data_IF_627185231811
#
_entry.id   IF_627185231811
#
_cell.length_a   1.000
_cell.length_b   1.000
_cell.length_c   1.000
_cell.angle_alpha   90.00
_cell.angle_beta   90.00
_cell.angle_gamma   90.00
#
_symmetry.space_group_name_H-M   'P 1'
#
loop_
_entity.id
_entity.type
_entity.pdbx_description
1 polymer ?
#
# COMPACT_ATOMS: atom_id res chain seq x y z
N UNK A 1 11.96 8.27 -10.04
CA UNK A 1 10.32 8.60 -10.41
C UNK A 1 10.26 9.66 -9.53
N UNK A 2 9.72 11.12 -10.07
CA UNK A 2 9.39 12.31 -9.33
C UNK A 2 7.68 11.72 -9.07
N UNK A 3 6.92 12.22 -7.82
CA UNK A 3 5.84 11.85 -7.30
C UNK A 3 5.33 13.03 -7.36
N UNK A 4 3.94 13.60 -8.21
CA UNK A 4 2.74 14.34 -7.88
C UNK A 4 1.53 13.32 -7.24
N UNK A 5 1.65 13.71 -6.39
CA UNK A 5 -0.12 12.66 -5.28
C UNK A 5 -1.04 12.99 -5.33
N UNK A 6 -1.16 14.80 -4.78
CA UNK A 6 -1.79 15.06 -4.01
C UNK A 6 -2.84 15.27 -5.47
N UNK A 7 -3.77 14.60 -4.72
CA UNK A 7 -5.82 14.63 -5.72
C UNK A 7 -6.58 15.38 -5.23
N UNK A 8 -6.06 16.60 -4.06
CA UNK A 8 -6.73 18.14 -3.82
C UNK A 8 -6.24 18.91 -5.04
N UNK A 9 -5.25 19.36 -5.47
CA UNK A 9 -4.99 20.01 -6.42
C UNK A 9 -5.83 20.25 -7.76
N UNK A 10 -6.56 20.89 -7.81
CA UNK A 10 -7.33 21.48 -9.07
C UNK A 10 -7.44 20.61 -10.45
N UNK A 11 -7.80 20.19 -10.83
CA UNK A 11 -7.41 19.30 -12.16
C UNK A 11 -7.99 20.35 -13.51
N UNK A 12 -7.70 21.87 -12.96
CA UNK A 12 -8.21 22.56 -14.58
C UNK A 12 -7.06 22.32 -15.58
N UNK A 13 -7.02 23.26 -16.52
CA UNK A 13 -6.05 22.83 -18.01
C UNK A 13 -4.76 23.75 -17.23
N UNK A 14 -4.79 25.12 -16.53
CA UNK A 14 -4.13 26.26 -15.52
C UNK A 14 -3.01 25.13 -15.36
N UNK A 15 -3.30 24.21 -14.19
CA UNK A 15 -2.38 23.24 -13.51
C UNK A 15 -1.61 22.76 -14.20
N UNK A 16 -2.57 21.76 -15.11
CA UNK A 16 -1.70 20.92 -16.09
C UNK A 16 -0.36 21.80 -17.15
N UNK A 17 -0.71 22.90 -17.79
CA UNK A 17 0.48 23.81 -17.99
C UNK A 17 1.36 23.80 -17.24
N UNK A 18 1.04 24.36 -15.83
CA UNK A 18 2.00 24.51 -15.19
C UNK A 18 3.20 23.20 -14.94
N UNK A 19 1.92 22.18 -14.50
CA UNK A 19 2.74 20.90 -14.52
C UNK A 19 3.58 20.41 -15.34
N UNK A 20 3.19 20.77 -16.90
CA UNK A 20 3.96 20.10 -17.68
C UNK A 20 5.65 21.02 -17.83
N UNK A 21 5.24 22.63 -17.80
CA UNK A 21 6.32 23.46 -17.82
C UNK A 21 7.45 23.39 -16.62
N UNK A 22 7.11 22.72 -15.69
CA UNK A 22 7.89 21.75 -14.62
C UNK A 22 8.39 20.92 -14.49
N UNK A 23 7.84 19.98 -15.08
CA UNK A 23 8.28 18.85 -15.61
C UNK A 23 9.04 18.55 -16.62
N UNK A 24 9.11 19.83 -17.66
CA UNK A 24 10.06 19.42 -19.04
C UNK A 24 11.78 19.59 -18.52
N UNK A 25 12.04 20.14 -17.36
CA UNK A 25 13.57 20.10 -17.16
C UNK A 25 13.84 18.83 -16.96
N UNK A 26 13.04 17.97 -16.07
CA UNK A 26 13.31 16.58 -15.37
C UNK A 26 12.96 15.70 -16.48
N UNK A 27 12.58 15.84 -17.62
CA UNK A 27 12.67 15.10 -18.58
C UNK A 27 13.49 15.32 -19.70
N UNK A 28 14.11 16.67 -19.89
CA UNK A 28 15.12 16.74 -20.52
C UNK A 28 16.59 16.00 -19.51
N UNK A 29 16.56 15.82 -18.51
CA UNK A 29 17.54 15.15 -17.58
C UNK A 29 17.39 13.62 -18.11
N UNK A 30 16.56 13.40 -18.82
CA UNK A 30 15.94 11.65 -18.50
C UNK A 30 15.00 10.92 -17.71
N UNK A 31 14.41 11.95 -17.30
CA UNK A 31 13.44 10.82 -16.22
C UNK A 31 11.71 10.38 -17.51
N UNK A 32 11.87 9.56 -17.03
CA UNK A 32 10.93 8.80 -17.96
C UNK A 32 9.65 8.23 -17.01
N UNK A 33 9.33 8.17 -16.05
CA UNK A 33 8.20 8.01 -15.10
C UNK A 33 7.85 8.93 -14.02
N UNK A 34 6.55 8.96 -13.78
CA UNK A 34 5.94 10.07 -12.78
C UNK A 34 4.82 9.65 -12.52
N UNK A 35 4.44 10.00 -11.68
CA UNK A 35 3.27 9.49 -10.76
C UNK A 35 2.38 11.33 -10.69
N UNK A 36 0.76 10.47 -11.36
CA UNK A 36 -0.26 11.66 -11.63
C UNK A 36 -1.30 11.54 -10.90
N UNK A 37 -1.77 12.45 -10.03
CA UNK A 37 -3.07 11.78 -9.57
C UNK A 37 -4.28 11.65 -10.50
N UNK A 38 -4.66 12.67 -11.63
CA UNK A 38 -5.54 13.15 -11.97
C UNK A 38 -6.09 11.86 -13.73
N UNK A 39 -7.12 11.63 -13.31
CA UNK A 39 -7.82 10.96 -15.02
C UNK A 39 -7.69 11.45 -15.62
N UNK A 40 -8.64 13.01 -15.28
CA UNK A 40 -8.92 13.48 -16.84
C UNK A 40 -7.84 14.17 -17.47
N UNK A 41 -6.39 14.29 -16.43
CA UNK A 41 -5.02 14.68 -17.34
C UNK A 41 -4.79 13.84 -18.15
N UNK A 42 -4.64 12.60 -17.86
CA UNK A 42 -4.35 11.22 -19.18
C UNK A 42 -5.62 11.39 -20.27
N UNK A 43 -6.18 11.45 -19.91
CA UNK A 43 -8.10 11.71 -20.83
C UNK A 43 -7.93 12.83 -21.52
N UNK A 44 -7.55 13.67 -21.60
CA UNK A 44 -6.92 14.97 -22.60
C UNK A 44 -5.71 14.48 -23.05
N UNK A 45 -4.59 13.59 -22.64
CA UNK A 45 -3.74 12.89 -23.43
C UNK A 45 -2.86 14.65 -23.99
N UNK A 46 -2.93 15.54 -23.33
CA UNK A 46 -1.83 16.72 -23.70
C UNK A 46 -0.70 16.49 -23.33
N UNK A 47 -0.45 15.63 -21.55
CA UNK A 47 0.54 15.14 -21.56
C UNK A 47 1.60 14.20 -21.95
N UNK A 48 1.18 12.96 -22.36
CA UNK A 48 1.49 12.11 -22.77
C UNK A 48 1.96 12.47 -24.54
N UNK A 49 1.33 13.59 -25.32
CA UNK A 49 1.58 13.99 -26.53
C UNK A 49 2.85 14.71 -26.67
N UNK A 50 3.56 15.56 -25.44
CA UNK A 50 4.64 16.42 -24.97
C UNK A 50 5.65 15.57 -24.77
N UNK A 51 4.96 14.25 -24.21
CA UNK A 51 6.39 13.60 -23.32
C UNK A 51 5.77 12.13 -23.45
N UNK A 52 6.63 11.53 -24.92
CA UNK A 52 5.21 10.04 -25.28
C UNK A 52 6.06 8.60 -24.55
N UNK A 53 7.16 9.09 -24.23
CA UNK A 53 8.06 7.82 -23.66
C UNK A 53 7.63 7.58 -22.10
N UNK A 54 7.41 8.66 -21.71
CA UNK A 54 6.98 8.87 -19.82
C UNK A 54 6.22 7.80 -20.00
N UNK A 55 5.99 7.07 -18.68
CA UNK A 55 5.07 5.92 -17.85
C UNK A 55 4.78 7.14 -17.00
N UNK A 56 3.41 6.91 -17.44
CA UNK A 56 2.35 6.95 -16.02
C UNK A 56 1.81 6.29 -14.91
N UNK A 57 2.24 6.42 -13.57
CA UNK A 57 1.85 5.81 -12.50
C UNK A 57 0.88 6.65 -11.90
N UNK A 58 -0.38 5.88 -11.24
CA UNK A 58 -1.75 6.57 -10.71
C UNK A 58 -0.90 6.87 -9.17
N UNK A 59 -1.55 7.49 -8.11
CA UNK A 59 -0.95 7.93 -6.37
C UNK A 59 -2.12 6.47 -6.39
N UNK A 60 -1.43 5.87 -5.13
CA UNK A 60 -2.38 4.83 -4.03
C UNK A 60 -3.51 5.90 -3.46
N UNK A 61 -3.19 7.43 -3.31
CA UNK A 61 -4.08 7.43 -2.81
C UNK A 61 -5.96 7.36 -3.82
N UNK A 62 -5.97 7.23 -4.93
CA UNK A 62 -6.60 6.85 -5.92
C UNK A 62 -7.44 5.76 -5.79
N UNK A 63 -7.29 4.76 -4.75
CA UNK A 63 -7.89 3.57 -3.72
C UNK A 63 -8.12 2.52 -4.77
N UNK A 64 -7.35 2.51 -5.84
CA UNK A 64 -7.99 1.42 -7.05
C UNK A 64 -7.95 -0.12 -6.34
N UNK A 65 -8.95 -0.89 -6.14
CA UNK A 65 -9.61 -2.09 -5.24
C UNK A 65 -10.37 -3.15 -6.31
N UNK A 66 -10.83 -2.92 -7.34
CA UNK A 66 -11.11 -3.81 -8.34
C UNK A 66 -11.05 -3.71 -9.58
N UNK A 67 -11.76 -4.69 -10.23
CA UNK A 67 -11.34 -4.66 -11.68
C UNK A 67 -11.51 -4.12 -12.86
N UNK A 68 -12.67 -3.53 -12.17
CA UNK A 68 -13.03 -2.20 -12.90
C UNK A 68 -12.60 -1.17 -12.77
N UNK A 69 -12.05 -0.60 -11.52
CA UNK A 69 -11.38 0.71 -11.31
C UNK A 69 -9.96 0.30 -11.90
N UNK A 70 -9.08 -0.96 -11.86
CA UNK A 70 -8.19 -0.86 -12.66
C UNK A 70 -8.06 -0.57 -14.08
N UNK A 71 -9.65 -1.47 -14.69
CA UNK A 71 -9.45 -1.23 -15.74
C UNK A 71 -9.92 0.16 -16.37
N UNK A 72 -10.55 1.21 -15.86
CA UNK A 72 -10.84 2.28 -15.92
C UNK A 72 -9.38 3.48 -15.79
N UNK A 73 -8.48 2.93 -15.10
CA UNK A 73 -7.09 3.79 -14.86
C UNK A 73 -6.60 3.17 -16.36
N UNK A 74 -6.26 1.81 -16.88
CA UNK A 74 -5.80 1.53 -17.68
C UNK A 74 -6.50 2.07 -19.25
N UNK A 75 -7.64 2.31 -19.03
CA UNK A 75 -8.28 2.91 -20.36
C UNK A 75 -8.06 4.35 -20.32
N UNK A 76 -7.52 5.00 -19.37
CA UNK A 76 -7.65 6.42 -19.10
C UNK A 76 -6.12 6.79 -19.53
N UNK A 77 -5.06 5.74 -19.48
CA UNK A 77 -3.64 5.35 -20.17
C UNK A 77 -2.69 5.08 -19.58
N UNK A 78 -3.06 5.20 -17.97
CA UNK A 78 -1.96 4.59 -17.19
C UNK A 78 -1.13 3.30 -17.35
N UNK A 79 0.17 3.33 -17.46
CA UNK A 79 1.02 2.21 -18.18
C UNK A 79 0.92 1.23 -16.47
N UNK A 80 1.04 1.88 -14.95
CA UNK A 80 1.54 1.50 -13.80
C UNK A 80 0.07 2.05 -12.89
N UNK A 81 -0.60 1.13 -12.37
CA UNK A 81 -1.31 1.08 -11.06
C UNK A 81 -0.85 0.71 -9.74
N UNK A 82 -1.02 1.32 -9.27
CA UNK A 82 -1.04 0.97 -7.44
C UNK A 82 -2.51 1.11 -7.02
N UNK A 83 -2.43 -0.36 -6.61
CA UNK A 83 -3.42 -0.56 -6.61
C UNK A 83 -3.53 -0.44 -5.10
N UNK A 84 -4.96 -0.30 -4.06
CA UNK A 84 -4.94 0.05 -2.40
C UNK A 84 -4.27 -0.92 -1.44
N UNK A 85 -3.63 -0.57 -0.76
CA UNK A 85 -3.29 -1.25 0.68
C UNK A 85 -4.57 -2.47 1.10
N UNK A 86 -5.54 -1.59 1.19
CA UNK A 86 -6.66 -3.07 1.71
C UNK A 86 -6.89 -4.09 1.12
N UNK A 87 -6.55 -4.34 -0.17
CA UNK A 87 -6.88 -5.14 -1.21
C UNK A 87 -5.58 -6.57 -1.08
N UNK A 88 -4.37 -5.63 -0.35
CA UNK A 88 -3.13 -6.97 -0.14
C UNK A 88 -3.78 -8.15 0.15
N UNK A 89 -5.17 -8.21 1.36
CA UNK A 89 -5.55 -9.16 2.30
C UNK A 89 -6.80 -9.84 1.28
N UNK A 90 -6.86 -9.45 0.25
CA UNK A 90 -8.21 -9.73 -0.52
C UNK A 90 -7.74 -10.88 -1.70
N UNK A 91 -7.59 -11.68 -1.87
CA UNK A 91 -6.97 -12.75 -3.06
C UNK A 91 -8.40 -12.63 -4.13
N UNK A 92 -9.76 -12.62 -3.41
CA UNK A 92 -10.63 -12.52 -4.37
C UNK A 92 -10.67 -11.55 -5.31
N UNK A 93 -10.31 -10.20 -4.75
CA UNK A 93 -10.02 -8.93 -5.31
C UNK A 93 -8.60 -8.80 -5.97
N UNK A 94 -7.62 -9.27 -5.61
CA UNK A 94 -6.80 -9.15 -6.46
C UNK A 94 -6.71 -10.32 -7.51
N UNK A 95 -7.04 -11.20 -7.26
CA UNK A 95 -7.59 -11.91 -9.10
C UNK A 95 -8.43 -11.84 -9.85
N UNK A 96 -9.69 -10.69 -9.41
CA UNK A 96 -10.65 -9.89 -10.13
C UNK A 96 -9.39 -8.98 -10.81
N UNK A 97 -8.33 -7.89 -10.35
CA UNK A 97 -8.31 -6.97 -10.73
C UNK A 97 -6.93 -7.62 -12.11
N UNK A 98 -6.07 -8.96 -10.91
CA UNK A 98 -5.51 -9.55 -11.85
C UNK A 98 -5.92 -9.97 -13.53
N UNK A 99 -7.14 -10.47 -13.51
CA UNK A 99 -8.11 -10.94 -14.40
C UNK A 99 -8.71 -9.61 -15.58
N UNK A 100 -8.91 -8.97 -15.11
CA UNK A 100 -8.78 -7.12 -15.60
C UNK A 100 -7.92 -7.01 -16.39
N UNK A 101 -6.87 -7.03 -16.01
CA UNK A 101 -5.67 -6.36 -16.76
C UNK A 101 -4.88 -7.48 -17.54
N UNK A 102 -5.23 -9.13 -17.39
CA UNK A 102 -4.75 -9.72 -18.39
C UNK A 102 -5.94 -9.44 -19.49
N UNK A 103 -7.33 -9.07 -19.45
CA UNK A 103 -8.09 -8.88 -20.45
C UNK A 103 -7.93 -7.69 -21.15
N UNK A 104 -7.50 -6.55 -20.71
CA UNK A 104 -7.04 -5.44 -20.99
C UNK A 104 -5.78 -5.57 -21.99
N UNK A 105 -4.62 -6.59 -21.80
CA UNK A 105 -3.54 -6.97 -22.01
C UNK A 105 -4.02 -7.44 -23.65
N UNK A 106 -5.15 -8.59 -23.61
CA UNK A 106 -5.56 -9.24 -24.63
C UNK A 106 -6.05 -8.62 -25.68
N UNK A 107 -6.81 -7.40 -25.52
CA UNK A 107 -7.61 -6.92 -26.05
C UNK A 107 -7.03 -5.69 -26.64
N UNK A 108 -6.03 -5.05 -26.21
CA UNK A 108 -5.28 -4.10 -26.63
C UNK A 108 -4.10 -3.74 -26.82
N UNK A 109 -3.65 -4.99 -26.56
CA UNK A 109 -2.01 -5.12 -27.06
C UNK A 109 -1.11 -4.62 -25.62
N UNK A 110 -1.73 -3.84 -25.34
CA UNK A 110 -1.11 -2.46 -23.90
C UNK A 110 -1.01 -3.59 -22.29
N UNK A 111 0.22 -3.90 -22.16
CA UNK A 111 0.60 -4.31 -20.37
C UNK A 111 0.81 -2.85 -19.73
N UNK A 112 -0.25 -2.93 -19.02
CA UNK A 112 -0.46 -2.27 -17.68
C UNK A 112 0.63 -3.02 -16.31
N UNK A 113 1.65 -2.37 -15.76
CA UNK A 113 1.82 -3.02 -14.60
C UNK A 113 0.93 -3.03 -13.15
N UNK A 114 0.51 -3.20 -12.07
CA UNK A 114 0.43 -3.62 -11.20
C UNK A 114 1.24 -3.82 -9.80
N UNK A 115 0.96 -2.65 -8.96
CA UNK A 115 1.96 -2.76 -7.76
C UNK A 115 1.08 -2.25 -6.34
N UNK A 116 1.86 -3.08 -5.24
CA UNK A 116 1.19 -3.11 -4.22
C UNK A 116 2.51 -2.12 -2.85
N UNK A 117 2.18 -1.31 -2.44
CA UNK A 117 2.76 -0.26 -1.23
C UNK A 117 3.26 -1.25 -0.21
N UNK A 118 3.91 -1.48 0.19
CA UNK A 118 4.52 -2.69 1.61
C UNK A 118 4.68 -1.36 2.59
N UNK A 119 4.82 -1.53 3.69
CA UNK A 119 5.36 -0.36 5.31
C UNK A 119 4.28 0.29 5.05
N UNK A 120 3.47 1.01 5.22
CA UNK A 120 2.48 2.15 5.35
C UNK A 120 2.17 2.30 7.12
N UNK A 121 2.21 1.39 7.61
CA UNK A 121 1.32 1.11 8.97
C UNK A 121 0.25 1.38 8.97
N UNK A 122 -0.72 1.64 8.16
CA UNK A 122 -1.80 2.00 8.34
C UNK A 122 -2.80 0.89 8.68
N UNK A 123 -3.96 1.10 9.56
CA UNK A 123 -5.02 0.15 9.95
C UNK A 123 -5.95 0.28 8.65
N UNK A 124 -5.82 -1.06 8.41
CA UNK A 124 -6.83 -1.83 7.20
C UNK A 124 -7.87 -0.79 6.87
N UNK A 125 -9.18 -0.68 7.62
CA UNK A 125 -10.01 0.59 7.31
C UNK A 125 -10.15 1.32 8.51
N UNK A 126 -8.55 1.97 8.50
CA UNK A 126 -8.56 3.31 8.85
C UNK A 126 -9.45 4.78 8.62
N UNK A 127 -10.56 4.63 9.40
CA UNK A 127 -11.39 5.73 9.68
C UNK A 127 -11.35 7.15 8.72
N UNK A 128 -9.87 7.66 9.68
CA UNK A 128 -9.23 9.08 9.06
C UNK A 128 -8.37 9.24 8.32
N UNK A 129 -8.22 7.75 7.18
CA UNK A 129 -7.36 7.81 5.99
C UNK A 129 -7.18 8.81 4.86
N UNK A 130 -8.58 8.67 5.03
CA UNK A 130 -8.67 10.50 3.51
C UNK A 130 -8.51 11.28 4.36
N UNK A 131 -8.41 12.40 5.53
CA UNK A 131 -8.42 12.95 5.82
C UNK A 131 -6.78 13.11 6.67
N UNK A 132 -6.31 12.36 7.27
CA UNK A 132 -4.56 12.10 7.13
C UNK A 132 -4.43 12.42 6.06
N UNK A 133 -4.26 12.04 5.13
CA UNK A 133 -3.90 12.32 3.54
C UNK A 133 -4.02 13.98 2.68
N UNK A 134 -5.33 14.03 3.45
CA UNK A 134 -5.51 15.66 3.00
C UNK A 134 -5.13 16.50 3.66
N UNK A 135 -4.80 16.52 4.83
CA UNK A 135 -3.79 16.92 6.09
C UNK A 135 -2.74 17.47 5.79
N UNK A 136 -1.82 15.97 5.20
CA UNK A 136 -0.28 15.94 4.75
C UNK A 136 0.17 16.31 3.78
N UNK A 137 -1.61 16.68 2.44
CA UNK A 137 -1.06 17.13 1.75
C UNK A 137 -1.23 18.72 1.05
N UNK A 138 -2.55 19.36 2.14
CA UNK A 138 -2.62 20.65 1.93
C UNK A 138 -1.94 21.32 3.37
N UNK A 139 -1.22 20.71 3.88
CA UNK A 139 -0.28 21.14 5.45
C UNK A 139 1.11 20.93 5.51
N UNK A 140 1.95 21.27 4.07
CA UNK A 140 3.12 20.38 4.06
C UNK A 140 4.47 20.95 5.07
N UNK A 141 4.33 22.32 5.67
CA UNK A 141 4.67 22.54 6.76
C UNK A 141 4.78 22.61 8.05
N UNK A 142 3.97 21.52 8.45
CA UNK A 142 3.20 20.90 9.79
C UNK A 142 4.46 20.21 10.50
N UNK A 143 5.84 19.56 9.69
CA UNK A 143 6.94 18.93 9.89
C UNK A 143 8.05 20.05 10.45
N UNK A 144 8.08 21.28 10.35
CA UNK A 144 8.80 21.85 9.56
C UNK A 144 8.82 23.18 11.23
N UNK A 145 7.88 23.46 11.56
CA UNK A 145 7.83 24.18 13.35
C UNK A 145 6.71 23.51 13.99
N UNK A 146 7.80 22.81 15.37
CA UNK A 146 6.92 22.72 15.62
C UNK A 146 5.95 23.05 17.37
N UNK A 147 6.54 24.40 17.39
CA UNK A 147 5.87 25.70 18.01
C UNK A 147 4.73 26.20 17.68
N UNK A 148 4.40 26.53 16.41
CA UNK A 148 3.57 26.98 15.59
C UNK A 148 2.07 26.69 15.09
N UNK A 149 2.23 25.38 15.26
CA UNK A 149 0.61 24.66 15.31
C UNK A 149 0.55 24.20 16.91
N UNK A 150 -0.89 24.46 17.52
CA UNK A 150 -0.80 24.03 18.81
C UNK A 150 -1.94 23.66 18.58
N UNK A 151 -2.47 22.67 17.32
CA UNK A 151 -4.02 21.76 17.19
C UNK A 151 -3.73 20.43 17.24
N UNK A 152 -4.62 20.10 17.87
CA UNK A 152 -4.79 18.68 17.82
C UNK A 152 -4.88 17.59 16.68
N UNK A 153 -5.08 18.45 15.64
CA UNK A 153 -4.81 18.03 14.05
C UNK A 153 -3.48 17.47 13.45
N UNK A 154 -3.05 17.92 14.74
CA UNK A 154 -1.84 17.84 13.79
C UNK A 154 -0.96 16.62 13.56
N UNK A 155 -1.48 15.51 14.34
CA UNK A 155 -1.21 13.82 13.94
C UNK A 155 -2.75 13.46 13.99
N UNK A 156 -3.27 12.86 12.67
CA UNK A 156 -4.39 12.78 12.86
C UNK A 156 -4.18 11.05 13.48
N UNK A 157 -3.64 10.49 12.87
CA UNK A 157 -2.73 9.46 13.61
C UNK A 157 -3.32 8.58 15.08
N UNK A 158 -3.04 10.08 15.81
CA UNK A 158 -3.32 9.88 17.22
C UNK A 158 -4.85 9.55 17.40
N UNK A 159 -5.95 9.85 16.35
CA UNK A 159 -7.35 9.33 16.60
C UNK A 159 -7.52 8.08 16.16
N UNK A 160 -6.76 7.54 15.56
CA UNK A 160 -6.59 6.60 14.75
C UNK A 160 -5.35 5.33 15.03
N UNK A 161 -4.85 5.00 14.35
CA UNK A 161 -3.64 3.90 14.85
C UNK A 161 -2.87 3.79 15.69
N UNK A 162 -2.35 5.30 16.63
CA UNK A 162 -1.80 5.23 17.84
C UNK A 162 -2.47 5.54 18.60
N UNK A 163 -3.92 5.53 18.72
CA UNK A 163 -4.34 5.48 19.99
C UNK A 163 -5.07 3.76 20.95
N UNK A 164 -5.01 2.95 19.90
CA UNK A 164 -4.78 1.61 20.84
C UNK A 164 -3.50 1.99 21.59
N UNK A 165 -4.57 1.16 23.11
CA UNK A 165 -3.64 1.00 24.17
C UNK A 165 -3.01 -0.45 23.77
N UNK A 166 -3.46 -1.33 23.53
CA UNK A 166 -2.36 -2.38 23.02
C UNK A 166 -2.38 -2.56 21.84
N UNK A 167 -0.70 -2.04 21.35
CA UNK A 167 -0.42 -2.65 20.04
C UNK A 167 -0.07 -3.22 19.66
N UNK A 168 0.07 -4.63 20.23
CA UNK A 168 0.21 -5.75 19.63
C UNK A 168 -0.69 -6.02 18.68
N UNK A 169 -1.89 -5.79 18.29
CA UNK A 169 -2.67 -5.76 17.80
C UNK A 169 -2.26 -5.23 16.16
N UNK A 170 -1.93 -4.10 16.24
CA UNK A 170 -1.46 -3.07 15.35
C UNK A 170 -0.83 -4.34 14.13
N UNK A 171 0.37 -4.73 14.25
CA UNK A 171 0.35 -5.86 13.14
C UNK A 171 -0.34 -6.64 12.84
N UNK A 172 -1.61 -7.34 13.41
CA UNK A 172 -2.59 -7.98 12.50
C UNK A 172 -3.55 -7.34 12.06
N UNK A 173 -3.99 -6.13 12.40
CA UNK A 173 -5.19 -5.18 11.85
C UNK A 173 -4.57 -4.10 10.93
N UNK A 174 -3.34 -3.94 11.08
CA UNK A 174 -2.63 -3.20 9.90
C UNK A 174 -2.56 -3.97 8.31
N UNK A 175 -2.87 -2.99 7.22
CA UNK A 175 -2.98 -3.24 5.82
C UNK A 175 -1.40 -3.19 5.68
N UNK A 176 -1.27 -4.54 5.45
CA UNK A 176 0.41 -4.79 4.74
C UNK A 176 0.38 -6.18 4.10
N UNK A 177 1.58 -6.64 3.48
CA UNK A 177 2.00 -7.40 3.00
C UNK A 177 1.72 -8.61 3.77
N UNK A 178 1.47 -10.11 3.70
CA UNK A 178 1.62 -10.93 4.35
C UNK A 178 3.06 -11.59 4.98
N UNK A 179 2.87 -12.23 6.27
CA UNK A 179 4.13 -12.37 6.60
C UNK A 179 4.58 -13.83 6.28
N UNK A 180 3.96 -14.67 6.35
CA UNK A 180 4.19 -16.18 5.88
C UNK A 180 4.66 -16.06 4.29
N UNK A 181 5.61 -16.62 4.29
CA UNK A 181 6.23 -16.83 2.23
C UNK A 181 5.58 -17.15 1.58
N UNK A 182 4.51 -18.15 1.77
CA UNK A 182 3.46 -19.12 0.90
C UNK A 182 2.88 -18.33 0.57
N UNK A 183 1.73 -17.27 1.71
CA UNK A 183 0.75 -16.36 1.52
C UNK A 183 1.47 -15.27 0.81
N UNK A 184 2.73 -14.76 0.51
CA UNK A 184 3.04 -13.31 0.10
C UNK A 184 3.07 -14.25 -1.46
N UNK A 185 4.35 -15.05 -1.93
CA UNK A 185 3.73 -15.73 -2.76
C UNK A 185 2.72 -15.48 -3.84
N UNK A 186 1.58 -16.12 -2.51
CA UNK A 186 0.07 -16.02 -3.53
C UNK A 186 0.03 -14.60 -4.10
N UNK A 187 0.30 -13.90 -3.45
CA UNK A 187 0.06 -12.26 -3.65
C UNK A 187 0.83 -12.25 -4.88
N UNK A 188 2.01 -12.31 -4.80
CA UNK A 188 2.77 -12.13 -6.00
C UNK A 188 1.91 -12.40 -7.29
N UNK A 189 1.83 -13.58 -7.36
CA UNK A 189 0.82 -14.56 -8.42
C UNK A 189 -0.02 -13.52 -8.91
N UNK A 190 -0.87 -12.22 -8.90
CA UNK A 190 -1.27 -11.65 -8.79
C UNK A 190 -0.89 -9.93 -9.01
N UNK A 191 0.18 -9.62 -8.76
CA UNK A 191 0.73 -8.11 -8.81
C UNK A 191 2.08 -8.50 -9.18
N UNK A 192 2.62 -7.05 -10.51
CA UNK A 192 4.00 -7.11 -10.92
C UNK A 192 4.75 -7.00 -9.99
N UNK A 193 4.79 -5.72 -9.28
CA UNK A 193 5.54 -5.64 -8.41
C UNK A 193 5.31 -5.01 -6.61
N UNK A 194 6.24 -5.04 -6.24
CA UNK A 194 6.01 -4.81 -4.86
C UNK A 194 6.70 -3.30 -4.55
N UNK A 195 6.14 -2.57 -4.22
CA UNK A 195 6.61 -1.42 -3.98
C UNK A 195 6.93 -1.25 -2.56
N UNK A 196 8.40 -0.79 -2.30
CA UNK A 196 8.49 -0.83 -0.51
C UNK A 196 8.60 0.69 -0.03
N UNK A 197 8.36 1.11 1.02
CA UNK A 197 8.40 2.91 2.08
C UNK A 197 9.98 2.79 1.66
N UNK A 198 10.22 4.45 1.29
CA UNK A 198 11.29 5.10 1.40
C UNK A 198 10.98 6.41 1.78
N UNK A 199 10.50 6.65 3.40
CA UNK A 199 10.42 7.77 3.39
C UNK A 199 10.86 7.79 4.90
N UNK A 200 12.03 6.78 5.26
CA UNK A 200 12.22 6.86 6.69
C UNK A 200 13.95 6.49 6.21
N UNK A 201 14.79 7.38 5.99
CA UNK A 201 16.08 7.67 5.87
C UNK A 201 17.00 6.43 5.35
N UNK A 202 18.07 6.17 5.14
CA UNK A 202 19.07 5.60 4.32
C UNK A 202 18.74 3.83 5.17
N UNK A 203 18.84 4.25 6.26
CA UNK A 203 17.96 2.86 7.41
C UNK A 203 17.37 2.10 7.06
N UNK A 204 15.87 2.89 6.11
CA UNK A 204 14.68 1.90 5.45
C UNK A 204 15.12 1.27 4.21
N UNK A 205 16.18 1.46 3.84
CA UNK A 205 16.84 0.80 2.59
C UNK A 205 17.71 -0.45 2.94
N UNK A 206 18.31 -0.48 4.19
CA UNK A 206 18.62 -1.35 4.16
C UNK A 206 17.95 -2.81 5.35
N UNK A 207 17.24 -1.87 5.85
CA UNK A 207 15.84 -2.70 6.58
C UNK A 207 14.74 -3.72 5.41
N UNK A 208 14.92 -2.66 4.10
CA UNK A 208 14.26 -3.36 2.96
C UNK A 208 14.76 -4.36 2.51
N UNK A 209 16.31 -3.86 2.40
CA UNK A 209 17.71 -5.14 1.33
C UNK A 209 17.61 -6.61 2.18
N UNK A 210 17.86 -6.15 3.71
CA UNK A 210 17.70 -7.68 4.47
C UNK A 210 16.90 -7.94 4.43
N UNK A 211 15.45 -7.55 4.43
CA UNK A 211 14.21 -7.87 4.51
C UNK A 211 14.25 -9.28 2.85
N UNK A 212 14.46 -8.79 1.75
CA UNK A 212 14.27 -8.98 0.73
C UNK A 212 15.39 -10.37 0.87
N UNK A 213 17.08 -10.43 1.16
CA UNK A 213 17.79 -11.24 0.94
C UNK A 213 17.22 -12.28 2.44
N UNK A 214 16.38 -12.16 3.18
CA UNK A 214 16.18 -13.11 3.80
C UNK A 214 14.89 -13.87 3.42
N UNK A 215 14.11 -13.52 2.73
CA UNK A 215 12.85 -13.81 1.95
C UNK A 215 13.87 -14.86 0.77
N UNK A 216 15.00 -14.01 0.00
CA UNK A 216 15.75 -15.29 -1.14
C UNK A 216 16.30 -16.57 -0.25
N UNK A 217 16.98 -15.84 0.56
CA UNK A 217 18.12 -16.99 1.07
C UNK A 217 17.65 -18.35 1.93
N UNK A 218 16.74 -17.73 2.41
CA UNK A 218 15.49 -19.21 3.65
C UNK A 218 15.22 -20.31 3.10
N UNK A 219 15.81 -21.70 3.38
CA UNK A 219 14.93 -22.83 2.71
C UNK A 219 13.62 -22.65 3.58
N UNK A 220 13.25 -22.13 4.71
CA UNK A 220 12.31 -22.42 5.78
C UNK A 220 11.62 -21.44 5.31
N UNK A 221 9.92 -21.56 5.87
CA UNK A 221 8.58 -20.49 6.26
C UNK A 221 9.20 -19.44 6.84
N UNK A 222 10.51 -18.68 6.13
CA UNK A 222 10.27 -17.39 6.72
C UNK A 222 8.94 -16.46 6.73
N UNK A 223 8.74 -15.95 8.10
CA UNK A 223 8.23 -14.56 8.24
C UNK A 223 8.73 -13.21 7.68
N UNK A 224 8.24 -12.61 6.77
CA UNK A 224 8.27 -11.32 6.18
C UNK A 224 8.03 -10.58 7.23
N UNK A 225 8.91 -9.66 7.88
CA UNK A 225 8.67 -8.76 8.75
C UNK A 225 7.76 -9.02 9.87
N UNK A 226 7.73 -10.21 10.51
CA UNK A 226 6.97 -10.79 11.32
C UNK A 226 7.15 -9.45 12.82
N UNK A 227 5.39 -9.58 13.15
CA UNK A 227 5.65 -8.88 14.88
C UNK A 227 5.74 -10.43 15.46
N UNK A 228 6.19 -9.52 16.63
CA UNK A 228 6.72 -10.50 17.90
C UNK A 228 5.66 -12.06 18.32
N UNK A 229 4.36 -11.60 18.47
CA UNK A 229 3.18 -12.50 18.10
C UNK A 229 3.44 -13.46 17.50
N UNK A 230 3.49 -13.52 15.71
CA UNK A 230 3.47 -14.40 14.90
C UNK A 230 4.45 -15.14 15.13
N UNK A 231 5.78 -14.32 15.56
CA UNK A 231 7.51 -15.67 15.42
C UNK A 231 6.63 -16.32 16.62
N UNK A 232 6.56 -15.83 18.01
CA UNK A 232 6.05 -17.13 18.66
C UNK A 232 5.08 -17.81 18.94
N UNK A 233 3.80 -18.00 17.70
CA UNK A 233 3.33 -19.09 17.85
C UNK A 233 3.96 -19.74 16.40
N UNK A 234 4.83 -19.26 15.43
CA UNK A 234 5.14 -19.90 14.64
C UNK A 234 6.94 -20.71 15.22
N UNK A 235 7.21 -20.51 16.09
CA UNK A 235 8.46 -20.93 17.33
C UNK A 235 7.49 -22.17 17.95
N UNK A 236 6.23 -22.29 18.09
CA UNK A 236 5.66 -23.03 18.83
C UNK A 236 4.78 -24.14 18.21
N UNK A 237 5.10 -24.95 17.20
CA UNK A 237 4.32 -25.69 16.25
C UNK A 237 2.93 -26.73 16.77
N UNK A 238 3.91 -27.20 17.83
CA UNK A 238 2.84 -28.83 17.90
C UNK A 238 1.51 -27.96 18.81
N UNK A 239 1.27 -26.64 19.12
CA UNK A 239 0.77 -26.58 20.39
C UNK A 239 -0.15 -25.73 19.29
N UNK A 240 0.22 -24.82 18.60
CA UNK A 240 -0.38 -23.58 18.01
C UNK A 240 -0.65 -23.73 16.25
N UNK A 241 0.01 -24.71 15.28
CA UNK A 241 -0.60 -24.71 13.98
C UNK A 241 -1.65 -24.74 13.77
N UNK A 242 -2.85 -25.12 14.44
CA UNK A 242 -4.64 -25.16 13.84
C UNK A 242 -4.91 -23.74 14.34
N UNK A 243 -4.51 -23.27 15.10
CA UNK A 243 -4.54 -21.65 15.28
C UNK A 243 -4.24 -20.56 14.01
N UNK A 244 -3.43 -21.04 13.87
CA UNK A 244 -1.95 -19.71 12.90
C UNK A 244 -2.87 -20.39 11.43
N UNK A 245 -2.75 -22.11 11.33
CA UNK A 245 -3.25 -22.34 9.51
C UNK A 245 -4.89 -21.50 9.78
N UNK A 246 -5.64 -21.26 10.58
CA UNK A 246 -6.85 -20.72 10.82
C UNK A 246 -6.94 -19.61 10.48
N UNK A 247 -6.33 -19.15 11.10
CA UNK A 247 -5.91 -17.49 11.00
C UNK A 247 -5.50 -16.64 10.24
N UNK A 248 -4.51 -17.53 9.18
CA UNK A 248 -3.99 -17.35 7.82
C UNK A 248 -5.04 -17.43 7.09
N UNK A 249 -5.87 -18.98 6.99
CA UNK A 249 -6.97 -19.03 6.03
C UNK A 249 -7.92 -17.75 5.80
N UNK A 250 -8.12 -17.68 7.65
CA UNK A 250 -9.06 -16.31 7.30
C UNK A 250 -8.22 -14.69 6.76
N UNK A 251 -7.31 -14.81 6.98
CA UNK A 251 -6.73 -13.32 6.02
C UNK A 251 -6.09 -12.94 5.44
N UNK A 252 -6.26 -14.64 4.15
CA UNK A 252 -6.11 -14.28 2.85
C UNK A 252 -7.51 -13.72 1.99
N UNK A 253 -8.55 -13.48 2.49
CA UNK A 253 -9.46 -12.93 2.31
C UNK A 253 -10.36 -11.81 3.07
N UNK A 254 -9.19 -11.02 3.91
CA UNK A 254 -9.90 -10.16 4.87
C UNK A 254 -10.14 -8.21 4.29
N UNK A 255 -11.21 -8.25 4.56
CA UNK A 255 -11.22 -7.07 4.06
C UNK A 255 -11.42 -5.72 4.93
N UNK A 256 -10.97 -6.27 6.15
CA UNK A 256 -11.02 -5.56 7.15
C UNK A 256 -11.82 -4.89 7.76
N UNK A 257 -13.22 -5.73 7.80
CA UNK A 257 -14.22 -5.66 8.70
C UNK A 257 -14.65 -6.48 9.96
N UNK A 258 -13.39 -5.94 10.88
CA UNK A 258 -13.43 -5.81 11.70
C UNK A 258 -14.17 -6.08 12.98
N UNK A 259 -15.36 -5.42 12.74
CA UNK A 259 -16.55 -5.08 13.20
C UNK A 259 -17.56 -6.72 13.87
N UNK A 260 -17.51 -7.79 12.69
CA UNK A 260 -17.88 -8.63 12.42
C UNK A 260 -17.16 -10.11 12.24
N UNK A 261 -15.25 -9.71 13.15
CA UNK A 261 -14.58 -10.90 12.93
C UNK A 261 -13.94 -10.53 14.29
N UNK A 262 -13.58 -11.63 14.95
CA UNK A 262 -12.65 -11.37 16.04
C UNK A 262 -11.29 -12.26 16.20
N UNK A 263 -10.90 -12.86 14.83
CA UNK A 263 -9.91 -14.07 14.94
C UNK A 263 -8.86 -13.23 15.33
N UNK A 264 -8.10 -11.48 14.75
CA UNK A 264 -6.74 -11.10 15.33
C UNK A 264 -7.26 -11.11 16.77
N UNK A 265 -8.31 -10.56 17.77
CA UNK A 265 -8.36 -10.43 19.05
C UNK A 265 -8.17 -11.96 19.83
N UNK A 266 -8.82 -13.21 19.20
CA UNK A 266 -8.61 -14.07 19.66
C UNK A 266 -6.97 -14.56 19.81
N UNK A 267 -5.77 -13.92 18.66
CA UNK A 267 -4.96 -14.36 18.46
C UNK A 267 -4.04 -13.83 19.44
N UNK A 268 -4.12 -12.51 19.54
CA UNK A 268 -3.62 -11.37 20.79
C UNK A 268 -4.33 -12.10 22.29
N UNK A 269 -5.26 -12.32 22.90
CA UNK A 269 -6.18 -13.43 24.31
C UNK A 269 -5.00 -14.54 24.52
N UNK A 270 -5.05 -15.03 23.01
CA UNK A 270 -4.39 -16.03 23.58
C UNK A 270 -2.88 -16.31 23.58
N UNK A 271 -2.51 -14.86 22.86
CA UNK A 271 -0.63 -14.74 23.25
C UNK A 271 -0.37 -14.07 24.94
N UNK A 272 -1.45 -13.48 25.25
CA UNK A 272 -1.37 -12.76 26.56
C UNK A 272 -1.30 -13.72 27.71
N UNK A 273 -2.48 -14.85 27.19
CA UNK A 273 -2.83 -15.91 28.56
C UNK A 273 -1.28 -16.59 28.92
N UNK A 274 -0.95 -16.53 27.05
CA UNK A 274 0.66 -17.99 27.16
C UNK A 274 1.61 -17.34 27.99
N UNK A 275 2.20 -15.94 27.54
CA UNK A 275 3.05 -14.99 27.74
C UNK A 275 3.67 -14.79 28.99
N UNK A 276 2.63 -14.73 29.89
CA UNK A 276 2.67 -13.82 31.17
C UNK A 276 3.09 -12.01 31.11
N UNK A 277 2.60 -11.85 29.73
CA UNK A 277 2.77 -10.30 29.12
C UNK A 277 1.52 -9.84 30.22
N UNK A 278 1.74 -8.85 31.57
CA UNK A 278 0.36 -8.46 31.91
C UNK A 278 -0.53 -7.68 30.84
#
# INVERSE_FOLDING_TARGET
SPVFNDIHTPNHEQNLALFIKHFQPLYDLGIRSVSIPHVLWLKMGTFQTRFPDVKIKNTVLRRVRSGQELWNHAEAGYDYINLDRVIVRDRRALREVHAAQQMFLKQTGKRVLTSILHGEGCLGNCPLWEEHYQHTLTHPQADENPLKNLEIFRYPQHFSCLSFTDHTILPLISAGLPHFREDLNAVCQYVDVIKLGGRRAFQSLNDNLSLIEAFFDSKDDVLFDPPEILTYFAANPSRYEKLLKTWRRRTQNCRFQCWGCRTCSELIARYAAESNIP
#
